data_IF_508427688921
#
_entry.id   IF_508427688921
#
_cell.length_a   1.000
_cell.length_b   1.000
_cell.length_c   1.000
_cell.angle_alpha   90.00
_cell.angle_beta   90.00
_cell.angle_gamma   90.00
#
_symmetry.space_group_name_H-M   'P 1'
#
loop_
_entity.id
_entity.type
_entity.pdbx_description
1 polymer ?
#
# COMPACT_ATOMS: atom_id res chain seq x y z
N UNK A 1 14.79 12.73 -13.51
CA UNK A 1 15.73 13.58 -14.01
C UNK A 1 14.77 14.59 -14.93
N UNK A 2 15.88 15.91 -15.69
CA UNK A 2 15.26 16.68 -16.49
C UNK A 2 16.21 16.43 -17.81
N UNK A 3 15.76 15.80 -18.56
CA UNK A 3 16.20 15.21 -20.13
C UNK A 3 16.66 16.83 -20.49
N UNK A 4 16.59 17.59 -20.38
CA UNK A 4 16.63 19.01 -21.37
C UNK A 4 18.27 19.12 -20.25
N UNK A 5 18.72 18.38 -19.42
CA UNK A 5 20.86 18.46 -18.87
C UNK A 5 21.02 16.86 -19.07
N UNK A 6 20.27 16.42 -19.57
CA UNK A 6 21.06 14.89 -19.96
C UNK A 6 21.60 15.02 -21.42
N UNK A 7 22.86 14.98 -21.74
CA UNK A 7 23.30 14.58 -22.98
C UNK A 7 23.56 13.60 -23.21
N UNK A 8 24.53 12.46 -22.83
CA UNK A 8 23.59 11.08 -23.37
C UNK A 8 22.46 10.03 -22.81
N UNK A 9 21.38 10.06 -23.44
CA UNK A 9 20.35 9.04 -22.32
C UNK A 9 21.22 7.69 -22.35
N UNK A 10 21.29 7.29 -23.20
CA UNK A 10 21.96 5.77 -23.37
C UNK A 10 22.99 6.13 -21.96
N UNK A 11 24.19 6.42 -22.04
CA UNK A 11 24.96 6.42 -20.97
C UNK A 11 24.13 6.42 -19.33
N UNK A 12 23.59 7.43 -19.65
CA UNK A 12 22.68 7.62 -17.87
C UNK A 12 22.03 6.19 -17.82
N UNK A 13 20.82 5.82 -18.71
CA UNK A 13 20.27 4.46 -18.97
C UNK A 13 21.58 3.33 -18.33
N UNK A 14 22.73 3.35 -18.91
CA UNK A 14 23.15 2.18 -18.69
C UNK A 14 23.70 2.30 -17.58
N UNK A 15 24.61 3.32 -16.48
CA UNK A 15 25.64 3.46 -15.43
C UNK A 15 24.32 3.31 -14.55
N UNK A 16 23.25 3.76 -14.82
CA UNK A 16 21.83 4.01 -13.22
C UNK A 16 21.42 2.07 -13.27
N UNK A 17 21.24 1.54 -14.59
CA UNK A 17 21.01 -0.21 -14.63
C UNK A 17 22.40 -0.79 -13.55
N UNK A 18 23.40 -0.11 -13.47
CA UNK A 18 24.60 -0.85 -12.64
C UNK A 18 23.92 -0.55 -11.05
N UNK A 19 23.25 0.26 -10.77
CA UNK A 19 22.59 0.45 -9.15
C UNK A 19 20.91 0.32 -9.11
N UNK A 20 20.74 0.20 -10.21
CA UNK A 20 19.02 0.03 -10.04
C UNK A 20 18.18 -1.04 -10.96
N UNK A 21 18.71 -2.34 -10.14
CA UNK A 21 18.48 -3.78 -11.12
C UNK A 21 17.18 -4.00 -11.89
N UNK A 22 16.21 -3.50 -11.33
CA UNK A 22 14.69 -3.27 -11.51
C UNK A 22 14.58 -2.44 -12.46
N UNK A 23 15.43 -1.69 -12.65
CA UNK A 23 14.99 -0.27 -13.65
C UNK A 23 14.76 -0.66 -15.20
N UNK A 24 13.34 -0.42 -15.87
CA UNK A 24 12.87 -0.92 -17.19
C UNK A 24 13.73 0.43 -18.22
N UNK A 25 14.83 -0.31 -18.47
CA UNK A 25 16.05 0.48 -19.58
C UNK A 25 14.91 1.26 -20.92
N UNK A 26 14.44 0.32 -21.18
CA UNK A 26 13.87 0.90 -22.64
C UNK A 26 12.53 2.23 -22.53
N UNK A 27 11.66 2.05 -21.09
CA UNK A 27 10.98 3.12 -21.00
C UNK A 27 11.43 4.28 -20.16
N UNK A 28 12.71 4.10 -19.56
CA UNK A 28 13.53 4.79 -19.21
C UNK A 28 14.08 5.87 -20.61
N UNK A 29 14.94 5.02 -21.15
CA UNK A 29 15.42 5.58 -22.50
C UNK A 29 14.45 6.65 -23.08
N UNK A 30 13.37 6.19 -24.04
CA UNK A 30 12.24 6.69 -24.16
C UNK A 30 11.54 7.87 -23.41
N UNK A 31 12.09 7.70 -22.47
CA UNK A 31 11.59 9.05 -21.64
C UNK A 31 12.45 10.16 -21.15
N UNK A 32 13.86 9.89 -21.14
CA UNK A 32 14.47 10.89 -21.47
C UNK A 32 14.96 10.84 -22.94
N UNK A 33 14.51 10.79 -24.17
CA UNK A 33 14.12 11.64 -25.11
C UNK A 33 13.06 11.69 -25.44
N UNK A 34 12.22 12.24 -24.64
CA UNK A 34 10.84 13.37 -25.05
C UNK A 34 11.14 14.77 -24.50
N UNK A 35 10.14 15.22 -24.75
CA UNK A 35 9.95 16.87 -24.35
C UNK A 35 9.86 17.25 -23.49
N UNK A 36 9.59 15.87 -22.00
CA UNK A 36 9.60 16.96 -20.43
C UNK A 36 10.28 17.00 -19.93
N UNK A 37 10.41 17.78 -19.01
CA UNK A 37 11.32 18.63 -18.33
C UNK A 37 10.95 17.56 -16.92
N UNK A 38 10.36 16.39 -16.30
CA UNK A 38 10.48 15.38 -15.68
C UNK A 38 9.80 14.46 -16.02
N UNK A 39 11.37 13.26 -15.82
CA UNK A 39 11.03 11.94 -16.07
C UNK A 39 11.55 11.39 -14.44
N UNK A 40 10.89 10.64 -13.86
CA UNK A 40 10.87 10.08 -12.55
C UNK A 40 11.53 8.46 -12.87
N UNK A 41 12.83 8.17 -11.88
CA UNK A 41 13.59 7.17 -12.61
C UNK A 41 13.00 5.86 -11.46
N UNK A 42 13.43 6.40 -10.65
CA UNK A 42 12.88 5.70 -8.65
C UNK A 42 12.20 6.26 -7.83
N UNK A 43 11.38 5.81 -6.93
CA UNK A 43 11.08 6.01 -5.88
C UNK A 43 11.36 5.38 -4.69
N UNK A 44 11.78 6.04 -3.45
CA UNK A 44 11.47 5.53 -2.23
C UNK A 44 13.19 4.25 -1.98
N UNK A 45 14.49 5.11 -2.81
CA UNK A 45 15.35 4.20 -3.07
C UNK A 45 16.38 4.45 -1.65
N UNK A 46 16.97 3.87 -1.07
CA UNK A 46 17.68 3.79 0.18
C UNK A 46 18.77 4.59 0.06
N UNK A 47 19.13 5.45 1.77
CA UNK A 47 20.32 6.28 1.59
C UNK A 47 21.60 5.99 0.92
N UNK A 48 22.01 4.65 0.90
CA UNK A 48 23.26 3.81 -0.18
C UNK A 48 23.13 3.83 -1.44
N UNK A 49 21.84 3.41 -1.59
CA UNK A 49 21.21 3.62 -3.77
C UNK A 49 21.78 4.79 -3.84
N UNK A 50 20.91 5.62 -3.24
CA UNK A 50 21.19 7.60 -3.41
C UNK A 50 22.75 7.96 -3.23
N UNK A 51 23.19 7.33 -2.63
CA UNK A 51 24.79 7.73 -2.78
C UNK A 51 25.53 7.18 -3.68
N UNK A 52 25.14 6.43 -4.01
CA UNK A 52 25.39 5.59 -5.14
C UNK A 52 25.74 6.49 -6.76
N UNK A 53 23.81 6.07 -6.59
CA UNK A 53 23.88 7.42 -8.00
C UNK A 53 23.95 8.27 -8.05
N UNK A 54 24.10 9.15 -6.60
CA UNK A 54 24.86 10.68 -6.53
C UNK A 54 26.51 10.33 -7.17
N UNK A 55 27.15 9.39 -6.63
CA UNK A 55 28.55 9.20 -7.40
C UNK A 55 28.82 8.44 -8.97
N UNK A 56 27.78 8.26 -9.45
CA UNK A 56 27.79 8.73 -10.70
C UNK A 56 27.93 9.61 -11.32
N UNK A 57 27.32 10.91 -10.73
CA UNK A 57 28.11 12.46 -11.55
C UNK A 57 26.92 12.57 -12.75
N UNK A 58 25.98 12.02 -13.03
CA UNK A 58 25.10 11.81 -14.28
C UNK A 58 24.20 13.30 -14.09
N UNK A 59 24.53 14.63 -15.31
CA UNK A 59 23.79 15.61 -15.32
C UNK A 59 22.39 15.24 -15.98
N UNK A 60 21.52 16.16 -15.13
CA UNK A 60 20.00 15.80 -15.45
C UNK A 60 19.26 15.04 -14.54
N UNK A 61 20.44 14.21 -13.56
CA UNK A 61 19.48 13.22 -12.34
C UNK A 61 19.79 13.71 -11.69
N UNK A 62 18.62 14.30 -10.61
CA UNK A 62 18.34 14.95 -9.38
C UNK A 62 17.65 14.25 -8.32
N UNK A 63 17.90 14.27 -7.03
CA UNK A 63 17.21 14.13 -5.87
C UNK A 63 16.26 14.78 -5.54
N UNK A 64 14.80 14.43 -4.88
CA UNK A 64 13.74 15.33 -4.60
C UNK A 64 13.41 14.22 -2.92
N UNK A 65 13.36 15.38 -2.40
CA UNK A 65 12.80 14.64 -0.98
C UNK A 65 11.48 14.94 -0.64
N UNK A 66 10.71 13.75 -1.17
CA UNK A 66 8.92 13.61 -0.46
C UNK A 66 8.73 13.11 1.16
N UNK A 67 8.20 13.42 1.36
CA UNK A 67 7.51 12.72 2.48
C UNK A 67 7.01 11.69 2.16
N UNK A 68 7.03 10.83 2.68
CA UNK A 68 6.39 9.12 2.70
C UNK A 68 6.12 8.01 3.91
N UNK A 69 5.31 7.93 3.37
CA UNK A 69 5.18 6.27 4.79
C UNK A 69 5.84 5.08 4.50
N UNK A 70 6.12 4.90 5.66
CA UNK A 70 6.55 3.64 5.51
C UNK A 70 6.07 2.68 6.27
N UNK A 71 5.13 1.33 6.79
CA UNK A 71 4.69 0.46 7.14
C UNK A 71 5.42 -1.06 7.63
N UNK A 72 5.97 -0.72 8.94
CA UNK A 72 6.97 -1.83 9.17
C UNK A 72 6.80 -2.55 9.35
N UNK A 73 5.06 -2.84 9.93
CA UNK A 73 4.63 -4.31 10.06
C UNK A 73 3.90 -4.64 8.41
N UNK A 74 3.96 -4.50 7.54
CA UNK A 74 3.87 -4.84 6.28
C UNK A 74 2.11 -4.85 6.18
N UNK A 75 1.91 -6.02 6.05
CA UNK A 75 0.72 -6.86 6.03
C UNK A 75 0.10 -6.77 6.78
N UNK A 76 0.27 -6.77 8.05
CA UNK A 76 -0.88 -6.58 9.50
C UNK A 76 -1.50 -5.23 9.17
N UNK A 77 -2.73 -5.90 9.56
CA UNK A 77 -3.63 -4.90 9.30
C UNK A 77 -3.68 -3.63 8.00
N UNK A 78 -3.48 -4.21 7.29
CA UNK A 78 -3.25 -3.62 6.09
C UNK A 78 -4.37 -2.65 5.52
N UNK A 79 -5.41 -3.49 5.17
CA UNK A 79 -6.64 -2.35 4.98
C UNK A 79 -7.28 -1.47 6.00
N UNK A 80 -6.99 -1.88 7.53
CA UNK A 80 -6.80 -0.76 8.32
C UNK A 80 -6.39 0.64 8.80
N UNK A 81 -5.15 -0.16 8.25
CA UNK A 81 -4.19 0.98 8.12
C UNK A 81 -3.75 1.55 6.90
N UNK A 82 -4.46 1.36 5.92
CA UNK A 82 -4.42 1.69 4.52
C UNK A 82 -3.26 1.89 3.79
N UNK A 83 -3.11 2.66 3.18
CA UNK A 83 -1.74 3.38 2.54
C UNK A 83 -1.94 5.04 1.87
N UNK A 84 -0.39 6.22 1.85
CA UNK A 84 -0.84 6.56 1.61
C UNK A 84 -0.12 7.26 -0.07
N UNK A 85 -0.31 7.92 -0.63
CA UNK A 85 0.29 8.08 -1.95
C UNK A 85 1.14 8.94 -2.28
N UNK A 86 1.82 9.50 -3.44
CA UNK A 86 2.88 10.58 -3.43
C UNK A 86 2.33 11.75 -2.57
N UNK A 87 3.45 12.50 -1.84
CA UNK A 87 3.64 13.51 -1.53
C UNK A 87 2.86 13.38 0.54
N UNK A 88 2.62 11.57 0.73
CA UNK A 88 2.44 11.73 1.78
C UNK A 88 0.54 11.90 2.18
N UNK A 89 -0.25 11.61 1.31
CA UNK A 89 -1.99 11.61 1.15
C UNK A 89 -2.17 10.39 1.58
N UNK A 90 -2.85 10.27 2.59
CA UNK A 90 -3.93 9.20 2.98
C UNK A 90 -4.60 8.51 1.59
N UNK A 91 -4.60 7.84 1.34
CA UNK A 91 -5.22 7.35 -0.03
C UNK A 91 -6.73 6.40 0.53
N UNK A 92 -6.50 5.46 1.63
CA UNK A 92 -7.33 3.99 2.13
C UNK A 92 -6.75 4.65 3.83
N UNK A 93 -7.87 3.57 4.22
CA UNK A 93 -7.94 3.28 5.79
C UNK A 93 -7.73 4.62 6.45
N UNK A 94 -6.91 4.08 7.61
CA UNK A 94 -6.60 5.38 8.51
C UNK A 94 -5.81 6.33 8.44
N UNK A 95 -4.84 6.27 7.10
CA UNK A 95 -4.38 7.04 6.55
C UNK A 95 -4.92 8.07 6.38
N UNK A 96 -5.87 7.88 5.49
CA UNK A 96 -7.24 8.65 4.39
C UNK A 96 -8.15 9.38 5.70
N UNK A 97 -8.38 8.95 6.47
CA UNK A 97 -9.21 9.11 7.86
C UNK A 97 -8.65 10.12 8.48
N UNK A 98 -7.43 10.10 8.88
CA UNK A 98 -6.69 11.17 9.62
C UNK A 98 -5.43 11.73 8.81
N UNK A 99 -5.97 11.97 7.30
CA UNK A 99 -5.07 12.68 6.55
C UNK A 99 -4.92 13.64 6.83
N UNK A 100 -5.49 14.85 7.48
CA UNK A 100 -5.44 16.08 7.80
C UNK A 100 -4.65 15.92 8.87
N UNK A 101 -4.75 15.59 10.65
CA UNK A 101 -4.34 15.14 11.64
C UNK A 101 -2.29 15.02 11.04
N UNK A 102 -2.41 13.78 10.00
CA UNK A 102 -1.26 13.74 9.96
C UNK A 102 -0.22 14.01 8.85
N UNK A 103 -0.83 15.02 7.96
CA UNK A 103 -0.26 16.21 7.25
C UNK A 103 -0.26 17.49 7.96
N UNK A 104 -0.67 17.80 8.77
CA UNK A 104 -0.52 19.30 9.78
C UNK A 104 0.66 18.73 10.99
N UNK A 105 1.22 17.76 11.02
CA UNK A 105 2.14 16.95 12.13
C UNK A 105 1.50 17.02 13.36
N UNK A 106 -0.20 17.24 13.66
CA UNK A 106 -0.53 17.08 14.91
C UNK A 106 -0.15 15.86 15.96
N UNK A 107 0.71 15.06 15.57
CA UNK A 107 1.35 14.22 16.14
C UNK A 107 1.14 12.95 16.35
N UNK A 108 0.94 11.38 16.89
CA UNK A 108 0.83 9.83 16.07
C UNK A 108 -0.72 10.27 16.66
N UNK A 109 -1.06 9.35 15.69
CA UNK A 109 -2.48 8.76 15.99
C UNK A 109 -2.74 7.37 16.45
N UNK A 110 -3.33 7.06 17.20
CA UNK A 110 -3.63 5.60 18.48
C UNK A 110 -4.14 5.77 17.55
N UNK A 111 -4.08 3.72 17.12
CA UNK A 111 -5.85 3.31 17.07
C UNK A 111 -6.17 1.88 18.51
N UNK A 112 -7.01 1.53 18.14
CA UNK A 112 -7.59 0.33 19.10
C UNK A 112 -6.97 -0.59 18.82
N UNK A 113 -5.95 -1.51 18.27
CA UNK A 113 -6.22 -2.25 16.98
C UNK A 113 -4.89 -2.82 18.40
N UNK A 114 -4.96 -4.01 18.95
CA UNK A 114 -3.82 -5.22 19.33
C UNK A 114 -3.64 -5.92 18.46
N UNK A 115 -2.06 -5.74 18.34
CA UNK A 115 -1.17 -6.38 17.15
C UNK A 115 -1.56 -7.64 17.62
N UNK A 116 -1.34 -8.72 18.55
CA UNK A 116 -1.00 -10.15 18.82
C UNK A 116 -2.42 -10.47 18.32
N UNK A 117 -3.66 -9.62 18.95
CA UNK A 117 -4.86 -10.19 18.49
C UNK A 117 -5.18 -10.29 16.79
N UNK A 118 -4.62 -9.03 16.50
CA UNK A 118 -4.05 -8.49 15.12
C UNK A 118 -4.03 -10.17 14.29
N UNK A 119 -2.90 -10.55 14.53
CA UNK A 119 -2.30 -11.32 14.30
C UNK A 119 -2.77 -12.75 14.15
N UNK A 120 -3.42 -12.94 15.36
CA UNK A 120 -4.06 -14.88 15.59
C UNK A 120 -5.40 -14.08 14.65
N UNK A 121 -6.29 -13.26 14.65
CA UNK A 121 -7.35 -13.12 14.11
C UNK A 121 -6.65 -13.46 12.31
N UNK A 122 -5.74 -12.68 11.93
CA UNK A 122 -5.19 -13.26 10.43
C UNK A 122 -4.68 -14.59 10.07
N UNK A 123 -4.12 -15.24 11.45
CA UNK A 123 -3.73 -16.67 11.00
C UNK A 123 -4.75 -17.87 11.06
N UNK A 124 -5.63 -17.33 12.02
CA UNK A 124 -6.80 -18.59 11.92
C UNK A 124 -7.35 -18.18 10.38
N UNK A 125 -7.95 -16.99 10.37
CA UNK A 125 -8.81 -16.73 9.00
C UNK A 125 -8.43 -16.97 7.91
N UNK A 126 -7.03 -16.76 8.03
CA UNK A 126 -6.36 -16.96 6.54
C UNK A 126 -6.02 -18.97 5.99
N UNK A 127 -5.81 -20.12 7.15
CA UNK A 127 -5.79 -21.55 7.53
C UNK A 127 -7.44 -21.46 6.96
N UNK A 128 -8.38 -21.23 7.71
CA UNK A 128 -9.93 -21.06 7.55
C UNK A 128 -10.15 -21.36 5.93
N UNK A 129 -9.74 -19.79 5.64
CA UNK A 129 -9.91 -20.18 3.86
C UNK A 129 -9.49 -20.86 3.03
N UNK A 130 -8.19 -21.28 3.53
CA UNK A 130 -7.09 -22.12 2.62
C UNK A 130 -7.95 -23.72 2.78
N UNK A 131 -8.46 -23.63 3.75
CA UNK A 131 -9.10 -25.27 3.90
C UNK A 131 -10.40 -25.38 3.17
N UNK A 132 -11.01 -24.10 3.30
CA UNK A 132 -12.40 -24.27 2.44
C UNK A 132 -12.43 -23.55 0.92
N UNK A 133 -10.95 -23.13 0.52
CA UNK A 133 -10.57 -22.90 -0.58
C UNK A 133 -11.73 -21.75 -1.05
N UNK A 134 -12.01 -20.44 -0.28
CA UNK A 134 -12.50 -19.64 -0.32
C UNK A 134 -12.18 -18.34 -0.64
N UNK A 135 -12.49 -17.82 -1.44
CA UNK A 135 -12.00 -16.63 -2.64
C UNK A 135 -11.71 -15.40 -1.63
N UNK A 136 -12.09 -15.26 -0.55
CA UNK A 136 -12.11 -13.94 0.33
C UNK A 136 -12.58 -14.69 1.45
N UNK A 137 -12.05 -13.67 2.57
CA UNK A 137 -12.48 -13.93 4.31
C UNK A 137 -12.59 -12.77 5.28
N UNK A 138 -13.12 -12.60 5.75
CA UNK A 138 -13.15 -11.14 6.89
C UNK A 138 -13.32 -11.62 8.04
N UNK A 139 -12.76 -10.48 9.29
CA UNK A 139 -13.47 -10.76 10.43
C UNK A 139 -12.99 -9.82 11.06
N UNK A 140 -13.88 -9.19 11.83
CA UNK A 140 -14.18 -8.43 13.00
C UNK A 140 -14.46 -8.50 14.20
N UNK A 141 -13.44 -8.37 15.35
CA UNK A 141 -13.15 -8.53 16.92
C UNK A 141 -13.26 -7.43 17.66
N UNK A 142 -14.58 -6.83 18.14
CA UNK A 142 -14.89 -6.05 19.21
C UNK A 142 -14.94 -6.01 20.82
N UNK A 143 -14.74 -5.08 21.46
CA UNK A 143 -15.08 -4.85 22.63
C UNK A 143 -16.76 -4.94 23.02
N UNK A 144 -17.21 -5.62 23.65
CA UNK A 144 -18.69 -5.45 23.78
C UNK A 144 -19.19 -4.48 24.69
N UNK A 145 -17.90 -3.79 25.93
CA UNK A 145 -18.67 -2.68 26.30
C UNK A 145 -18.26 -1.46 26.20
N UNK A 146 -17.06 -1.00 25.02
CA UNK A 146 -16.72 -0.14 24.36
C UNK A 146 -16.75 0.27 23.09
N UNK A 147 -17.11 -0.78 22.03
CA UNK A 147 -17.10 -0.74 20.78
C UNK A 147 -15.81 -0.65 19.50
N UNK A 148 -15.02 -0.82 20.97
CA UNK A 148 -13.45 -0.58 20.23
C UNK A 148 -13.51 -1.66 19.43
N UNK A 149 -12.39 -1.33 17.77
CA UNK A 149 -12.12 -2.73 17.43
C UNK A 149 -10.85 -3.34 17.53
N UNK A 150 -10.60 -4.02 17.91
CA UNK A 150 -9.48 -4.87 18.81
C UNK A 150 -8.52 -5.49 17.29
N UNK A 151 -9.78 -5.76 16.76
CA UNK A 151 -8.69 -6.39 15.43
C UNK A 151 -9.79 -6.51 13.99
N UNK A 152 -9.21 -6.02 13.17
CA UNK A 152 -9.76 -6.10 11.75
C UNK A 152 -8.95 -6.54 10.69
N UNK A 153 -9.64 -7.83 10.02
CA UNK A 153 -8.87 -8.64 9.03
C UNK A 153 -9.62 -8.81 7.62
N UNK A 154 -9.09 -8.24 6.32
CA UNK A 154 -9.87 -8.80 5.36
C UNK A 154 -8.31 -9.41 4.58
N UNK A 155 -8.76 -10.73 3.67
CA UNK A 155 -8.01 -11.26 2.94
C UNK A 155 -8.78 -11.57 1.72
N UNK A 156 -8.23 -12.25 0.50
CA UNK A 156 -6.83 -11.68 0.46
C UNK A 156 -6.48 -10.42 0.97
N UNK A 157 -4.86 -10.19 1.42
CA UNK A 157 -4.52 -9.07 2.20
C UNK A 157 -3.31 -8.66 0.85
N UNK A 158 -2.49 -7.59 1.02
CA UNK A 158 -1.85 -7.02 0.55
C UNK A 158 -0.26 -5.78 1.64
N UNK A 159 0.46 -5.49 1.16
CA UNK A 159 1.59 -5.01 1.25
C UNK A 159 1.39 -3.59 1.24
N UNK A 160 1.08 -2.47 2.31
CA UNK A 160 1.10 -1.34 1.77
C UNK A 160 2.27 0.02 1.45
N UNK A 161 3.92 -0.81 1.68
CA UNK A 161 4.67 -0.56 1.04
C UNK A 161 4.56 -0.68 -0.82
N UNK A 162 3.86 -1.49 -0.72
CA UNK A 162 3.93 -1.74 -2.11
C UNK A 162 2.78 -1.93 -3.12
N UNK A 163 1.90 -1.19 -2.61
CA UNK A 163 0.42 -1.41 -2.73
C UNK A 163 0.12 -0.96 -4.81
N UNK A 164 1.28 -0.23 -5.10
CA UNK A 164 0.97 -0.13 -6.57
C UNK A 164 1.24 -1.36 -7.78
N UNK A 165 2.38 -2.13 -6.72
CA UNK A 165 2.40 -3.38 -7.43
C UNK A 165 1.64 -4.32 -7.37
N UNK A 166 0.41 -3.95 -6.72
CA UNK A 166 -0.70 -5.16 -6.65
C UNK A 166 -1.38 -5.35 -7.76
N UNK A 167 -1.39 -6.29 -8.61
CA UNK A 167 -2.19 -6.41 -9.73
C UNK A 167 -3.86 -6.65 -9.05
N UNK A 168 -4.42 -6.15 -9.70
CA UNK A 168 -6.02 -6.50 -9.40
C UNK A 168 -6.42 -7.48 -10.39
N UNK A 169 -7.49 -8.42 -9.30
CA UNK A 169 -7.31 -9.76 -10.53
C UNK A 169 -8.40 -9.61 -12.03
N UNK A 170 -8.17 -10.43 -13.07
CA UNK A 170 -8.86 -9.93 -14.23
C UNK A 170 -10.46 -9.68 -13.87
N UNK A 171 -11.09 -8.89 -14.59
CA UNK A 171 -12.66 -9.04 -14.62
C UNK A 171 -13.15 -10.94 -14.89
N UNK A 172 -14.31 -10.97 -13.73
CA UNK A 172 -15.19 -11.82 -14.04
C UNK A 172 -14.24 -13.56 -13.65
N UNK A 173 -13.28 -13.51 -12.85
CA UNK A 173 -12.52 -14.36 -12.11
C UNK A 173 -13.12 -15.00 -10.87
N UNK A 174 -14.10 -14.00 -10.53
CA UNK A 174 -14.37 -13.98 -9.03
C UNK A 174 -13.59 -14.00 -7.80
N UNK A 175 -12.46 -13.79 -8.14
CA UNK A 175 -11.27 -13.18 -6.73
C UNK A 175 -11.61 -12.27 -6.90
N UNK A 176 -11.23 -11.58 -5.40
CA UNK A 176 -11.52 -10.34 -5.03
C UNK A 176 -9.58 -9.75 -4.91
N UNK A 177 -9.64 -8.35 -5.06
CA UNK A 177 -8.94 -7.65 -5.03
C UNK A 177 -8.09 -7.57 -3.96
N UNK A 178 -6.90 -8.01 -3.85
CA UNK A 178 -6.24 -8.16 -2.52
C UNK A 178 -6.51 -6.13 -1.58
N UNK A 179 -6.42 -4.85 -2.25
CA UNK A 179 -6.92 -3.81 -1.71
C UNK A 179 -8.46 -3.78 -1.42
N UNK A 180 -9.36 -4.82 -1.74
CA UNK A 180 -10.30 -4.27 -1.68
C UNK A 180 -10.66 -5.12 0.45
N UNK A 181 -11.30 -3.85 1.32
CA UNK A 181 -11.73 -4.02 2.06
C UNK A 181 -12.94 -4.99 2.34
N UNK A 182 -12.92 -6.27 2.35
CA UNK A 182 -14.41 -7.13 2.56
C UNK A 182 -15.00 -6.21 3.60
N UNK A 183 -14.43 -6.27 5.06
CA UNK A 183 -15.18 -6.01 6.50
C UNK A 183 -15.94 -4.97 5.98
N UNK A 184 -14.77 -3.68 5.39
CA UNK A 184 -16.25 -2.67 5.40
C UNK A 184 -16.97 -2.18 4.20
N UNK A 185 -16.17 -2.92 3.46
CA UNK A 185 -16.78 -2.25 1.98
C UNK A 185 -17.57 -3.47 1.06
N UNK A 186 -17.55 -4.73 1.62
CA UNK A 186 -18.32 -5.91 1.52
C UNK A 186 -19.64 -5.72 1.53
N UNK A 187 -20.71 -5.91 0.22
CA UNK A 187 -22.10 -6.11 0.32
C UNK A 187 -22.29 -7.81 0.07
N UNK A 188 -23.21 -8.53 1.52
CA UNK A 188 -23.33 -9.33 1.18
C UNK A 188 -24.91 -9.64 1.58
N UNK A 189 -25.68 -10.77 1.04
CA UNK A 189 -26.93 -11.15 1.88
C UNK A 189 -26.73 -11.63 2.98
N UNK A 190 -27.04 -10.96 4.07
CA UNK A 190 -26.41 -12.00 5.29
C UNK A 190 -27.70 -12.91 6.13
N UNK A 191 -28.30 -13.04 5.19
CA UNK A 191 -29.37 -14.30 5.27
C UNK A 191 -29.79 -14.62 6.61
N UNK A 192 -29.88 -15.67 7.60
CA UNK A 192 -30.11 -15.78 8.86
C UNK A 192 -29.42 -15.17 10.05
N UNK A 193 -27.97 -15.09 9.57
CA UNK A 193 -27.27 -14.37 10.00
C UNK A 193 -27.99 -12.67 10.52
N UNK A 194 -28.52 -12.56 9.74
CA UNK A 194 -29.72 -11.05 10.29
C UNK A 194 -30.23 -11.03 11.45
N UNK A 195 -31.14 -12.38 11.89
CA UNK A 195 -31.75 -12.71 12.81
C UNK A 195 -31.36 -12.20 14.25
N UNK A 196 -29.99 -12.16 14.58
CA UNK A 196 -30.01 -11.63 15.79
C UNK A 196 -30.17 -9.85 16.04
N UNK A 197 -29.92 -9.07 14.79
CA UNK A 197 -30.35 -7.45 14.84
C UNK A 197 -32.12 -7.71 14.95
N UNK A 198 -32.60 -8.41 13.81
CA UNK A 198 -33.88 -8.38 14.06
C UNK A 198 -34.76 -8.40 15.69
N UNK A 199 -34.56 -9.80 16.40
CA UNK A 199 -34.93 -9.98 17.94
C UNK A 199 -34.19 -8.89 18.44
N UNK A 200 -32.87 -8.55 18.63
CA UNK A 200 -32.87 -7.10 19.08
C UNK A 200 -33.49 -5.82 18.98
N UNK A 201 -34.02 -5.85 18.04
CA UNK A 201 -34.91 -4.20 17.67
C UNK A 201 -36.18 -4.51 17.38
N UNK A 202 -36.71 -5.88 18.12
CA UNK A 202 -38.27 -6.03 18.49
C UNK A 202 -38.82 -6.34 20.28
#
# INVERSE_FOLDING_TARGET
ADPAYVWDAGEVVERLSGVLPDLDRGRLLERLNSDTRYVPIAEGVSPRTRQAIHMLGLAGVFFRSEPGRVYPKQRAAAHLVGFAGRGGRGLTGAELAFDAELSEGAGPVFLSIDLTAQHRVESVLRRRMAEHQAPGASAILMRVGTGEVIAMTSLPDYDPNHYRAVEGPPPGTGRIDPRFNQATSGVYELGSVFKPLALAAG
#
